data_IF_998705989682
#
_entry.id   IF_998705989682
#
_cell.length_a   1.000
_cell.length_b   1.000
_cell.length_c   1.000
_cell.angle_alpha   90.00
_cell.angle_beta   90.00
_cell.angle_gamma   90.00
#
_symmetry.space_group_name_H-M   'P 1'
#
loop_
_entity.id
_entity.type
_entity.pdbx_description
1 polymer ?
#
# COMPACT_ATOMS: atom_id res chain seq x y z
N UNK A 1 1.81 -13.06 27.47
CA UNK A 1 1.90 -13.53 26.00
C UNK A 1 3.08 -12.70 25.57
N UNK A 2 3.80 -13.34 24.39
CA UNK A 2 5.19 -12.49 24.02
C UNK A 2 4.65 -11.19 22.74
N UNK A 3 5.35 -11.13 22.91
CA UNK A 3 5.31 -9.53 21.95
C UNK A 3 5.02 -9.83 20.83
N UNK A 4 4.20 -8.99 19.93
CA UNK A 4 3.66 -8.79 18.51
C UNK A 4 5.17 -8.79 17.84
N UNK A 5 5.22 -9.20 16.63
CA UNK A 5 6.03 -8.91 15.88
C UNK A 5 6.32 -8.10 15.41
N UNK A 6 7.26 -7.00 14.35
CA UNK A 6 7.24 -5.74 13.66
C UNK A 6 6.16 -6.15 12.23
N UNK A 7 6.09 -5.01 11.86
CA UNK A 7 5.73 -5.51 10.24
C UNK A 7 6.88 -5.94 9.63
N UNK A 8 7.93 -6.01 9.11
CA UNK A 8 8.75 -6.43 8.80
C UNK A 8 9.12 -7.50 9.07
N UNK A 9 9.25 -7.99 10.79
CA UNK A 9 9.76 -9.40 11.06
C UNK A 9 8.62 -10.28 10.90
N UNK A 10 7.34 -9.63 11.05
CA UNK A 10 6.01 -10.70 10.67
C UNK A 10 6.06 -10.82 9.32
N UNK A 11 6.29 -10.11 8.37
CA UNK A 11 6.85 -10.32 6.70
C UNK A 11 7.78 -11.69 6.27
N UNK A 12 8.82 -11.61 7.26
CA UNK A 12 9.43 -12.29 7.14
C UNK A 12 9.13 -13.76 8.03
N UNK A 13 8.46 -13.82 9.08
CA UNK A 13 8.59 -14.91 9.45
C UNK A 13 7.14 -15.53 8.58
N UNK A 14 6.01 -14.75 7.77
CA UNK A 14 5.08 -15.47 6.81
C UNK A 14 5.81 -16.04 5.82
N UNK A 15 7.03 -15.09 5.03
CA UNK A 15 7.63 -15.82 4.34
C UNK A 15 8.84 -16.82 4.60
N UNK A 16 8.85 -17.13 5.33
CA UNK A 16 9.63 -18.19 5.08
C UNK A 16 8.66 -19.49 6.00
N UNK A 17 7.79 -19.54 6.61
CA UNK A 17 6.80 -20.70 7.50
C UNK A 17 5.59 -20.78 6.47
N UNK A 18 4.73 -19.78 5.79
CA UNK A 18 3.60 -19.99 5.00
C UNK A 18 3.49 -21.14 3.77
N UNK A 19 2.54 -22.02 4.20
CA UNK A 19 2.62 -23.08 2.81
C UNK A 19 1.61 -22.27 1.97
N UNK A 20 0.88 -21.31 2.07
CA UNK A 20 -0.25 -20.80 1.34
C UNK A 20 0.29 -19.61 0.83
N UNK A 21 1.50 -18.37 1.18
CA UNK A 21 1.97 -17.76 0.86
C UNK A 21 3.35 -17.72 0.85
N UNK A 22 3.88 -17.76 -0.99
CA UNK A 22 5.25 -17.53 -1.21
C UNK A 22 5.80 -16.46 -1.56
N UNK A 23 6.97 -16.28 -1.80
CA UNK A 23 7.54 -15.40 -2.41
C UNK A 23 7.81 -16.00 -4.02
N UNK A 24 6.54 -15.50 -5.31
CA UNK A 24 7.49 -15.82 -6.63
C UNK A 24 8.30 -15.02 -7.28
N UNK A 25 9.78 -14.97 -7.53
CA UNK A 25 10.91 -14.34 -7.63
C UNK A 25 10.66 -13.70 -9.14
N UNK A 26 9.81 -14.17 -9.79
CA UNK A 26 9.65 -13.49 -11.29
C UNK A 26 8.81 -12.32 -11.12
N UNK A 27 7.93 -12.65 -10.95
CA UNK A 27 6.62 -11.93 -10.60
C UNK A 27 7.25 -10.22 -9.49
N UNK A 28 8.31 -11.25 -8.58
CA UNK A 28 9.28 -9.74 -7.86
C UNK A 28 9.93 -8.90 -8.75
N UNK A 29 10.46 -9.67 -10.02
CA UNK A 29 11.10 -8.49 -10.90
C UNK A 29 10.91 -7.90 -11.83
N UNK A 30 9.49 -8.55 -12.34
CA UNK A 30 8.66 -7.83 -13.39
C UNK A 30 7.63 -6.53 -12.44
N UNK A 31 6.96 -7.08 -11.30
CA UNK A 31 6.94 -5.37 -10.65
C UNK A 31 7.51 -4.62 -10.26
N UNK A 32 9.05 -4.99 -10.32
CA UNK A 32 9.85 -4.05 -9.71
C UNK A 32 10.26 -3.33 -10.85
N UNK A 33 10.32 -4.14 -12.26
CA UNK A 33 10.68 -3.39 -13.46
C UNK A 33 9.62 -2.37 -13.44
N UNK A 34 7.97 -2.73 -14.01
CA UNK A 34 7.30 -1.99 -13.84
C UNK A 34 7.05 -0.44 -12.68
N UNK A 35 7.98 -0.82 -11.58
CA UNK A 35 7.66 0.50 -11.00
C UNK A 35 8.70 1.40 -11.22
N UNK A 36 10.15 0.76 -11.68
CA UNK A 36 10.98 1.11 -11.89
C UNK A 36 11.27 2.29 -12.95
N UNK A 37 9.94 1.77 -13.96
CA UNK A 37 9.83 2.67 -15.66
C UNK A 37 8.86 3.99 -15.16
N UNK A 38 8.28 3.52 -13.68
CA UNK A 38 7.38 4.76 -13.34
C UNK A 38 8.15 5.90 -12.18
N UNK A 39 9.33 5.81 -12.02
CA UNK A 39 9.80 6.31 -10.86
C UNK A 39 10.49 7.89 -11.03
N UNK A 40 10.04 8.33 -12.56
CA UNK A 40 10.03 9.80 -12.62
C UNK A 40 8.95 10.43 -12.73
N UNK A 41 8.12 9.41 -12.89
CA UNK A 41 6.51 9.93 -13.35
C UNK A 41 5.74 10.40 -12.35
N UNK A 42 4.77 11.07 -12.45
CA UNK A 42 4.24 11.84 -11.08
C UNK A 42 3.26 10.82 -10.86
N UNK A 43 3.01 9.28 -11.35
CA UNK A 43 2.19 8.50 -11.03
C UNK A 43 2.03 7.88 -9.47
N UNK A 44 3.37 7.73 -8.85
CA UNK A 44 3.72 6.89 -7.99
C UNK A 44 3.61 8.53 -6.75
N UNK A 45 3.45 9.69 -6.67
CA UNK A 45 3.23 10.60 -6.46
C UNK A 45 1.94 10.56 -5.14
N UNK A 46 1.77 11.10 -4.31
CA UNK A 46 0.51 11.14 -3.47
C UNK A 46 -0.67 12.08 -4.57
N UNK A 47 -0.16 12.85 -5.21
CA UNK A 47 -0.82 13.89 -6.16
C UNK A 47 -0.91 13.00 -7.14
N UNK A 48 -0.44 12.15 -8.56
CA UNK A 48 -0.60 11.42 -9.06
C UNK A 48 -1.60 10.26 -8.75
N UNK A 49 -1.54 9.44 -7.42
CA UNK A 49 -2.24 8.75 -7.05
C UNK A 49 -3.74 9.25 -6.99
N UNK A 50 -4.05 10.32 -6.22
CA UNK A 50 -5.07 11.44 -5.97
C UNK A 50 -5.51 11.38 -7.57
N UNK A 51 -5.47 11.33 -8.58
CA UNK A 51 -5.54 12.02 -9.62
C UNK A 51 -5.87 10.66 -10.71
N UNK A 52 -5.29 9.51 -10.50
CA UNK A 52 -5.74 8.41 -11.11
C UNK A 52 -7.11 7.79 -9.95
N UNK A 53 -6.59 7.48 -9.20
CA UNK A 53 -7.68 6.91 -7.91
C UNK A 53 -9.21 7.24 -8.22
N UNK A 54 -10.28 6.55 -8.66
CA UNK A 54 -11.85 7.50 -8.78
C UNK A 54 -12.09 7.35 -7.29
N UNK A 55 -12.24 6.83 -6.11
CA UNK A 55 -12.27 6.68 -5.29
C UNK A 55 -11.39 7.91 -4.15
N UNK A 56 -10.38 8.90 -4.50
CA UNK A 56 -9.76 9.42 -4.18
C UNK A 56 -10.97 11.11 -3.85
N UNK A 57 -11.33 11.17 -2.82
CA UNK A 57 -12.08 12.19 -2.46
C UNK A 57 -11.22 13.81 -2.65
N UNK A 58 -12.42 14.19 -3.41
CA UNK A 58 -11.94 15.77 -3.69
C UNK A 58 -11.60 16.52 -2.12
N UNK A 59 -10.71 17.51 -1.80
CA UNK A 59 -10.09 17.60 -0.48
C UNK A 59 -11.82 18.43 -0.20
N UNK A 60 -12.49 19.20 -0.80
CA UNK A 60 -13.56 19.99 -0.29
C UNK A 60 -14.81 19.95 -0.64
N UNK A 61 -14.68 17.66 -0.80
CA UNK A 61 -16.43 17.51 -0.97
C UNK A 61 -17.19 16.95 0.80
N UNK A 62 -17.93 17.03 1.01
CA UNK A 62 -18.40 16.37 1.92
C UNK A 62 -18.27 14.94 2.50
N UNK A 63 -18.12 14.18 1.60
CA UNK A 63 -17.27 12.55 1.69
C UNK A 63 -15.87 12.93 2.31
N UNK A 64 -15.37 13.64 1.95
CA UNK A 64 -14.02 13.84 2.60
C UNK A 64 -14.02 14.55 3.88
N UNK A 65 -15.11 15.27 4.25
CA UNK A 65 -15.36 15.40 5.76
C UNK A 65 -15.54 14.53 6.59
N UNK A 66 -16.56 13.95 6.32
CA UNK A 66 -17.18 12.42 6.87
C UNK A 66 -16.03 11.33 6.95
N UNK A 67 -15.31 11.09 6.26
CA UNK A 67 -13.62 10.41 6.24
C UNK A 67 -13.07 11.03 7.68
N UNK A 68 -13.18 12.41 7.64
CA UNK A 68 -12.04 12.93 8.69
C UNK A 68 -12.84 12.58 10.05
N UNK A 69 -14.12 12.60 10.36
CA UNK A 69 -14.68 12.11 11.38
C UNK A 69 -14.37 10.36 11.21
N UNK A 70 -14.87 10.04 10.31
CA UNK A 70 -14.22 8.15 10.95
C UNK A 70 -13.01 7.71 11.35
N UNK A 71 -12.04 8.78 10.30
CA UNK A 71 -10.34 8.24 11.31
C UNK A 71 -10.45 8.87 12.33
N UNK A 72 -11.04 10.01 12.94
CA UNK A 72 -10.46 10.43 14.08
C UNK A 72 -11.41 9.50 15.37
N UNK A 73 -12.29 9.04 14.65
CA UNK A 73 -13.28 8.49 16.10
C UNK A 73 -12.23 6.84 16.07
N UNK A 74 -11.27 6.56 15.11
CA UNK A 74 -10.62 5.15 15.38
C UNK A 74 -9.60 5.13 15.93
#
# INVERSE_FOLDING_TARGET
MEKPLCPRESGQFVSEHSRDVFIEEEGVQEVTEMLYRLRHSEALTASGWKKANPLALLPTSDQALNWVFVVDTM
#
